data_IF_526166525252
#
_entry.id   IF_526166525252
#
_cell.length_a   1.000
_cell.length_b   1.000
_cell.length_c   1.000
_cell.angle_alpha   90.00
_cell.angle_beta   90.00
_cell.angle_gamma   90.00
#
_symmetry.space_group_name_H-M   'P 1'
#
loop_
_entity.id
_entity.type
_entity.pdbx_description
1 polymer ?
#
# COMPACT_ATOMS: atom_id res chain seq x y z
N UNK A 1 -9.75 -6.80 7.31
CA UNK A 1 -8.34 -8.16 6.14
C UNK A 1 -9.07 -7.16 4.89
N UNK A 2 -8.01 -6.67 3.40
CA UNK A 2 -8.91 -5.99 2.36
C UNK A 2 -7.77 -6.76 1.12
N UNK A 3 -8.50 -6.47 -0.34
CA UNK A 3 -7.98 -6.96 -1.26
C UNK A 3 -6.95 -5.69 -1.69
N UNK A 4 -5.77 -6.32 -1.91
CA UNK A 4 -4.39 -5.52 -2.70
C UNK A 4 -4.62 -5.90 -4.24
N UNK A 5 -4.87 -5.48 -5.37
CA UNK A 5 -4.54 -5.38 -6.63
C UNK A 5 -3.51 -4.66 -6.69
N UNK A 6 -2.17 -5.36 -7.46
CA UNK A 6 -1.13 -4.73 -8.29
C UNK A 6 -1.49 -4.70 -9.49
N UNK A 7 -1.05 -3.84 -10.02
CA UNK A 7 -0.72 -4.12 -11.48
C UNK A 7 1.11 -3.32 -11.89
N UNK A 8 1.67 -3.68 -12.67
CA UNK A 8 3.05 -3.30 -12.95
C UNK A 8 3.27 -3.02 -14.61
N UNK A 9 3.36 -2.40 -14.71
CA UNK A 9 3.69 -1.59 -15.91
C UNK A 9 5.19 -1.58 -16.27
N UNK A 10 5.92 -2.04 -14.88
CA UNK A 10 7.12 -1.27 -15.18
C UNK A 10 8.08 -2.54 -15.79
N UNK A 11 9.13 -2.24 -16.02
CA UNK A 11 10.20 -3.21 -17.19
C UNK A 11 10.75 -4.48 -15.91
N UNK A 12 11.36 -4.45 -14.43
CA UNK A 12 11.01 -5.56 -13.99
C UNK A 12 10.20 -6.10 -13.22
N UNK A 13 9.77 -7.23 -12.88
CA UNK A 13 8.99 -8.24 -12.07
C UNK A 13 8.99 -7.60 -10.61
N UNK A 14 7.93 -7.03 -9.91
CA UNK A 14 7.89 -7.21 -9.00
C UNK A 14 7.58 -7.91 -7.79
N UNK A 15 8.37 -8.09 -6.86
CA UNK A 15 8.62 -9.28 -5.65
C UNK A 15 7.60 -8.58 -4.67
N UNK A 16 6.98 -9.42 -4.14
CA UNK A 16 6.04 -9.32 -2.64
C UNK A 16 6.97 -10.45 -1.70
N UNK A 17 6.26 -9.68 -0.10
CA UNK A 17 7.22 -10.22 0.43
C UNK A 17 6.66 -11.92 1.24
N UNK A 18 5.94 -11.83 0.75
CA UNK A 18 4.96 -13.35 0.73
C UNK A 18 5.73 -14.50 -0.36
N UNK A 19 6.99 -14.05 -0.85
CA UNK A 19 7.42 -14.94 -2.19
C UNK A 19 6.61 -14.75 -3.38
N UNK A 20 5.18 -13.78 -3.73
CA UNK A 20 4.84 -13.69 -5.17
C UNK A 20 6.00 -13.20 -5.75
N UNK A 21 5.92 -12.80 -6.83
CA UNK A 21 6.47 -12.34 -7.98
C UNK A 21 5.14 -11.91 -9.08
N UNK A 22 5.27 -10.54 -9.08
CA UNK A 22 4.05 -9.61 -10.10
C UNK A 22 5.22 -9.37 -11.92
N UNK A 23 4.61 -10.14 -12.08
CA UNK A 23 5.40 -10.15 -13.92
C UNK A 23 5.43 -8.96 -14.34
N UNK A 24 6.24 -8.36 -15.15
CA UNK A 24 6.89 -6.96 -15.62
C UNK A 24 5.85 -6.73 -16.63
N UNK A 25 5.36 -5.77 -17.23
CA UNK A 25 5.11 -5.38 -18.73
C UNK A 25 3.68 -5.49 -18.75
N UNK A 26 2.73 -4.93 -17.93
CA UNK A 26 1.36 -5.56 -17.91
C UNK A 26 1.08 -6.56 -16.87
N UNK A 27 1.72 -7.31 -16.30
CA UNK A 27 1.53 -8.27 -15.41
C UNK A 27 0.65 -7.16 -14.02
N UNK A 28 -0.20 -8.53 -13.84
CA UNK A 28 -1.31 -8.05 -12.56
C UNK A 28 -1.28 -9.27 -11.04
N UNK A 29 -1.32 -9.34 -10.26
CA UNK A 29 -1.94 -9.87 -9.21
C UNK A 29 -2.61 -9.56 -8.28
N UNK A 30 -3.88 -10.49 -7.21
CA UNK A 30 -4.31 -9.91 -6.63
C UNK A 30 -4.44 -10.60 -4.86
N UNK A 31 -4.14 -10.09 -3.92
CA UNK A 31 -3.70 -10.58 -3.08
C UNK A 31 -5.45 -9.77 -2.26
N UNK A 32 -5.81 -11.08 -1.65
CA UNK A 32 -7.05 -11.23 -1.10
C UNK A 32 -6.75 -11.96 0.38
N UNK A 33 -7.92 -11.37 1.33
CA UNK A 33 -7.78 -11.22 2.83
C UNK A 33 -6.28 -11.08 2.96
N UNK A 34 -5.46 -10.06 2.82
CA UNK A 34 -4.16 -9.42 2.84
C UNK A 34 -3.94 -9.16 4.23
N UNK A 35 -3.08 -8.82 5.55
CA UNK A 35 -2.48 -8.22 6.17
C UNK A 35 -0.80 -7.48 5.96
N UNK A 36 -0.14 -7.36 6.21
CA UNK A 36 0.91 -6.81 6.30
C UNK A 36 1.18 -7.63 5.37
N UNK A 37 2.19 -6.39 3.91
CA UNK A 37 2.88 -6.70 2.75
C UNK A 37 3.85 -5.93 2.96
N UNK A 38 5.20 -6.00 1.91
CA UNK A 38 5.99 -5.26 0.97
C UNK A 38 5.95 -5.62 -0.11
N UNK A 39 6.57 -4.64 -0.84
CA UNK A 39 6.15 -5.15 -2.62
C UNK A 39 8.26 -4.48 -2.78
N UNK A 40 8.51 -5.27 -3.58
CA UNK A 40 10.32 -4.86 -3.77
C UNK A 40 9.96 -4.13 -5.43
N UNK A 41 10.24 -3.11 -5.33
CA UNK A 41 10.11 -2.12 -6.87
C UNK A 41 11.74 -2.20 -7.41
N UNK A 42 12.36 -2.94 -8.04
CA UNK A 42 13.85 -3.07 -8.59
C UNK A 42 14.25 -1.48 -9.06
N UNK A 43 15.48 -1.15 -8.24
CA UNK A 43 16.04 -0.32 -8.84
C UNK A 43 15.33 1.31 -8.23
N UNK A 44 13.86 1.20 -7.36
CA UNK A 44 13.15 2.10 -6.91
C UNK A 44 13.21 2.05 -4.78
N UNK A 45 12.26 0.88 -4.79
CA UNK A 45 12.86 0.63 -3.00
C UNK A 45 11.73 -0.37 -2.96
N UNK A 46 10.93 -0.37 -1.64
CA UNK A 46 10.34 -0.86 -1.03
C UNK A 46 8.69 0.05 -0.89
N UNK A 47 7.64 -0.63 -1.01
CA UNK A 47 6.28 -0.23 -0.55
C UNK A 47 5.60 -0.88 0.78
N UNK A 48 5.40 -0.58 1.81
CA UNK A 48 5.02 -1.45 2.86
C UNK A 48 3.80 -1.14 3.15
N UNK A 49 3.17 -2.02 3.15
CA UNK A 49 1.43 -1.73 3.87
C UNK A 49 1.62 -2.89 4.88
N UNK A 50 0.99 -2.03 6.33
CA UNK A 50 0.99 -2.36 7.34
C UNK A 50 -0.18 -2.36 7.65
N UNK A 51 -0.92 -3.48 7.98
CA UNK A 51 -1.88 -3.49 8.69
C UNK A 51 -2.21 -3.34 9.89
N UNK A 52 -2.92 -1.86 10.27
CA UNK A 52 -3.39 -1.20 11.53
C UNK A 52 -4.25 -2.26 11.97
N UNK A 53 -5.05 -2.88 11.75
CA UNK A 53 -6.66 -3.22 12.64
C UNK A 53 -7.63 -1.90 12.84
N UNK A 54 -7.84 -2.28 13.93
CA UNK A 54 -9.02 -0.83 14.17
C UNK A 54 -7.85 0.11 14.87
N UNK A 55 -6.74 -0.01 15.49
CA UNK A 55 -5.59 1.00 15.74
C UNK A 55 -5.74 2.25 15.15
N UNK A 56 -5.95 3.07 15.30
CA UNK A 56 -5.97 5.13 14.79
C UNK A 56 -4.37 5.55 15.03
N UNK A 57 -4.10 6.32 14.34
CA UNK A 57 -2.78 6.87 13.76
C UNK A 57 -3.12 7.81 14.87
N UNK A 58 -2.27 8.16 15.87
CA UNK A 58 -2.34 9.67 16.38
C UNK A 58 -2.08 10.83 15.55
N UNK A 59 -3.18 12.03 15.85
CA UNK A 59 -3.11 13.36 15.03
C UNK A 59 -3.41 13.15 13.78
N UNK A 60 -4.24 11.71 13.40
CA UNK A 60 -5.14 11.50 12.31
C UNK A 60 -6.05 10.98 12.63
N UNK A 61 -7.35 11.72 13.14
CA UNK A 61 -8.64 11.27 13.20
C UNK A 61 -9.46 11.34 12.30
N UNK A 62 -8.96 11.34 10.98
CA UNK A 62 -9.73 10.99 9.93
C UNK A 62 -9.13 9.98 8.52
N UNK A 63 -9.30 9.43 8.16
CA UNK A 63 -10.82 8.65 8.45
C UNK A 63 -11.51 8.09 9.20
N UNK A 64 -12.97 8.09 9.37
CA UNK A 64 -13.22 7.37 10.59
C UNK A 64 -13.31 6.02 10.81
N UNK A 65 -13.38 5.18 9.32
CA UNK A 65 -13.63 3.42 9.25
C UNK A 65 -12.82 2.97 10.35
N UNK A 66 -13.22 2.02 10.86
CA UNK A 66 -12.54 1.42 11.63
C UNK A 66 -11.33 0.55 11.36
N UNK A 67 -11.16 -0.31 10.30
CA UNK A 67 -9.67 -0.79 10.09
C UNK A 67 -9.23 -0.06 8.97
N UNK A 68 -7.80 -0.14 9.07
CA UNK A 68 -6.72 0.65 8.65
C UNK A 68 -5.55 0.16 8.04
N UNK A 69 -5.18 0.61 6.58
CA UNK A 69 -3.36 0.08 6.35
C UNK A 69 -2.93 1.58 6.22
N UNK A 70 -1.56 1.52 6.68
CA UNK A 70 -0.94 2.60 6.91
C UNK A 70 0.19 2.16 5.46
N UNK A 71 0.22 2.73 4.67
CA UNK A 71 1.46 2.46 3.24
C UNK A 71 2.19 3.41 3.19
N UNK A 72 3.75 3.18 3.06
CA UNK A 72 4.41 4.01 3.46
C UNK A 72 6.03 3.59 2.45
N UNK A 73 6.19 4.71 1.30
CA UNK A 73 7.32 4.69 0.47
C UNK A 73 7.82 5.33 0.25
N UNK A 74 8.79 5.70 0.87
CA UNK A 74 10.16 6.39 1.23
C UNK A 74 9.96 7.55 2.36
N UNK A 75 9.63 9.23 1.72
CA UNK A 75 8.91 9.95 2.52
C UNK A 75 7.66 10.73 2.32
N UNK A 76 6.89 9.54 1.61
CA UNK A 76 5.71 9.52 1.39
C UNK A 76 4.57 8.63 2.13
N UNK A 77 3.51 8.83 2.82
CA UNK A 77 2.51 7.99 3.48
C UNK A 77 1.35 8.07 3.18
N UNK A 78 0.33 7.44 3.04
CA UNK A 78 -0.94 7.36 2.62
C UNK A 78 -1.69 6.62 3.70
N UNK A 79 -2.71 6.69 4.46
CA UNK A 79 -3.28 6.43 5.32
C UNK A 79 -4.80 6.13 4.99
N UNK A 80 -5.10 4.99 4.69
CA UNK A 80 -6.26 4.06 4.43
C UNK A 80 -6.99 3.35 5.35
N UNK A 81 -8.27 3.53 5.52
CA UNK A 81 -9.33 3.24 6.06
C UNK A 81 -10.55 2.81 5.47
N UNK A 82 -10.77 2.03 5.99
CA UNK A 82 -12.21 1.13 5.37
C UNK A 82 -13.10 0.33 6.47
N UNK A 83 -14.71 -0.10 5.62
CA UNK A 83 -15.34 -0.49 6.36
C UNK A 83 -15.53 -1.96 5.52
N UNK A 84 -15.86 -3.30 6.25
CA UNK A 84 -15.95 -4.29 5.87
C UNK A 84 -14.65 -5.04 4.67
N UNK A 85 -14.67 -5.31 3.40
CA UNK A 85 -13.43 -5.80 3.06
C UNK A 85 -12.92 -4.54 1.86
N UNK A 86 -11.92 -4.21 2.24
CA UNK A 86 -11.68 -2.84 1.62
C UNK A 86 -10.60 -3.18 0.51
N UNK A 87 -10.87 -2.29 -0.65
CA UNK A 87 -10.41 -2.86 -1.93
C UNK A 87 -9.11 -1.99 -2.37
N UNK A 88 -7.89 -1.98 -2.61
CA UNK A 88 -6.76 -1.09 -2.67
C UNK A 88 -6.54 -1.66 -4.32
N UNK A 89 -5.96 -0.41 -5.08
CA UNK A 89 -5.74 -0.85 -6.36
C UNK A 89 -4.37 0.07 -6.55
N UNK A 90 -3.24 -0.98 -6.47
CA UNK A 90 -1.72 -0.49 -6.84
C UNK A 90 -1.18 -0.41 -8.27
N UNK A 91 -1.11 0.94 -9.00
CA UNK A 91 -0.17 0.84 -10.06
C UNK A 91 0.87 0.96 -10.15
N UNK A 92 2.18 0.41 -10.36
CA UNK A 92 3.48 0.55 -10.92
C UNK A 92 3.99 1.23 -12.33
N UNK A 93 3.69 2.12 -12.95
CA UNK A 93 3.98 2.42 -13.97
C UNK A 93 5.29 2.05 -14.71
N UNK A 94 5.31 2.33 -16.04
CA UNK A 94 6.21 1.81 -17.07
C UNK A 94 7.97 2.77 -16.79
N UNK A 95 7.74 3.94 -15.59
CA UNK A 95 8.62 4.27 -15.50
C UNK A 95 8.93 3.87 -13.71
N UNK A 96 8.53 3.18 -12.57
CA UNK A 96 8.44 2.99 -11.48
C UNK A 96 7.25 3.89 -10.62
N UNK A 97 6.56 4.86 -11.16
CA UNK A 97 6.15 5.84 -9.83
C UNK A 97 4.85 5.16 -9.61
N UNK A 98 4.50 5.01 -8.38
CA UNK A 98 3.27 4.47 -7.95
C UNK A 98 2.50 5.26 -7.43
N UNK A 99 1.04 4.66 -7.73
CA UNK A 99 0.05 5.16 -7.53
C UNK A 99 -0.84 4.12 -6.60
N UNK A 100 -2.18 4.67 -5.91
CA UNK A 100 -3.12 3.92 -5.31
C UNK A 100 -4.25 4.50 -5.69
N UNK A 101 -5.15 3.91 -5.86
CA UNK A 101 -6.51 4.51 -5.78
C UNK A 101 -7.31 3.59 -4.88
N UNK A 102 -8.77 3.33 -4.19
CA UNK A 102 -9.66 2.73 -3.41
C UNK A 102 -11.18 2.44 -3.98
N UNK A 103 -12.09 1.63 -4.17
CA UNK A 103 -13.68 1.50 -4.30
C UNK A 103 -14.20 1.50 -3.40
N UNK A 104 -13.90 0.91 -2.00
CA UNK A 104 -14.04 0.92 -0.91
C UNK A 104 -13.47 1.27 0.42
N UNK A 105 -13.77 2.52 0.80
CA UNK A 105 -13.32 2.79 1.93
C UNK A 105 -12.03 4.33 1.59
N UNK A 106 -12.03 4.86 2.23
CA UNK A 106 -11.11 6.22 2.46
C UNK A 106 -9.93 6.75 2.70
N UNK A 107 -8.99 7.06 1.69
CA UNK A 107 -7.49 7.37 1.47
C UNK A 107 -6.75 8.63 1.73
N UNK A 108 -6.05 8.85 2.68
CA UNK A 108 -5.62 10.65 2.29
C UNK A 108 -4.26 10.31 2.58
N UNK A 109 -3.62 11.07 1.88
CA UNK A 109 -1.99 11.46 2.31
C UNK A 109 -1.86 12.03 4.16
N UNK A 110 -0.67 11.34 4.64
CA UNK A 110 -0.11 11.83 5.75
C UNK A 110 1.00 12.27 5.63
N UNK A 111 1.68 12.57 7.00
CA UNK A 111 3.39 12.85 7.27
C UNK A 111 3.07 12.02 8.52
N UNK A 112 4.53 11.43 8.46
CA UNK A 112 4.85 10.87 10.01
C UNK A 112 6.39 10.80 10.29
N UNK A 113 7.25 11.36 10.95
CA UNK A 113 8.49 11.89 11.20
C UNK A 113 9.14 10.05 11.23
N UNK A 114 10.09 10.02 9.55
CA UNK A 114 10.85 8.86 9.73
C UNK A 114 11.95 8.62 10.79
N UNK A 115 12.39 9.92 11.78
CA UNK A 115 13.21 9.18 12.83
C UNK A 115 12.70 10.73 13.95
N UNK A 116 12.87 10.42 15.15
CA UNK A 116 12.77 11.31 16.34
C UNK A 116 13.74 11.39 17.56
N UNK A 117 14.62 12.31 17.53
CA UNK A 117 15.69 11.60 18.64
C UNK A 117 14.70 12.89 19.74
N UNK A 118 15.19 12.25 21.11
CA UNK A 118 14.59 13.45 22.16
C UNK A 118 16.10 13.85 23.33
#
# INVERSE_FOLDING_TARGET
MYTLVVQNDFKWSIGASNGVTIPNQGGSHTFNNQGSLYLTVPGIGEICFIDLGDKKLEGYPIPKETWGVLVRIHTTEAYYRYEGGGQLHALIDQYGSFSLNTTNGTMIPISLPELTIF
#
